data_IF_470003743679
#
_entry.id   IF_470003743679
#
_cell.length_a   1.000
_cell.length_b   1.000
_cell.length_c   1.000
_cell.angle_alpha   90.00
_cell.angle_beta   90.00
_cell.angle_gamma   90.00
#
_symmetry.space_group_name_H-M   'P 1'
#
loop_
_entity.id
_entity.type
_entity.pdbx_description
1 polymer ?
#
# COMPACT_ATOMS: atom_id res chain seq x y z
N UNK A 1 -2.44 -30.18 -3.04
CA UNK A 1 -1.61 -30.15 -3.97
C UNK A 1 -0.83 -28.98 -3.85
N UNK A 2 0.52 -29.25 -4.23
CA UNK A 2 1.77 -28.13 -3.52
C UNK A 2 1.46 -27.05 -5.20
N UNK A 3 1.50 -25.83 -5.25
CA UNK A 3 1.72 -24.71 -6.07
C UNK A 3 3.31 -24.43 -6.13
N UNK A 4 4.09 -24.63 -7.19
CA UNK A 4 4.85 -24.40 -7.87
C UNK A 4 5.19 -22.28 -7.28
N UNK A 5 6.39 -21.86 -6.85
CA UNK A 5 6.02 -20.80 -7.32
C UNK A 5 6.42 -20.04 -8.70
N UNK A 6 7.17 -20.88 -9.22
CA UNK A 6 7.52 -20.38 -11.09
C UNK A 6 5.54 -20.73 -12.22
N UNK A 7 4.55 -21.13 -10.64
CA UNK A 7 3.40 -20.45 -11.38
C UNK A 7 2.45 -19.79 -11.30
N UNK A 8 3.29 -18.76 -10.34
CA UNK A 8 2.54 -17.54 -9.36
C UNK A 8 2.88 -16.48 -10.89
N UNK A 9 1.72 -15.39 -10.73
CA UNK A 9 2.42 -14.34 -12.19
C UNK A 9 2.81 -13.65 -11.21
N UNK A 10 3.69 -12.47 -12.02
CA UNK A 10 4.14 -11.78 -11.18
C UNK A 10 3.75 -10.54 -10.22
N UNK A 11 2.47 -10.91 -10.50
CA UNK A 11 1.48 -10.07 -9.34
C UNK A 11 1.95 -10.83 -8.36
N UNK A 12 1.56 -12.22 -8.48
CA UNK A 12 0.88 -12.69 -6.95
C UNK A 12 2.50 -13.01 -6.25
N UNK A 13 3.74 -13.28 -7.05
CA UNK A 13 5.04 -13.11 -6.40
C UNK A 13 5.21 -12.33 -5.57
N UNK A 14 4.96 -10.61 -6.88
CA UNK A 14 5.52 -9.09 -5.60
C UNK A 14 4.64 -9.11 -4.78
N UNK A 15 3.48 -9.57 -4.27
CA UNK A 15 2.50 -8.88 -3.57
C UNK A 15 2.74 -10.25 -2.27
N UNK A 16 3.29 -11.82 -2.90
CA UNK A 16 3.84 -12.19 -1.28
C UNK A 16 5.08 -11.77 -0.45
N UNK A 17 5.85 -10.88 -1.63
CA UNK A 17 6.89 -11.05 -1.20
C UNK A 17 6.71 -9.39 -0.03
N UNK A 18 6.49 -8.47 -1.14
CA UNK A 18 5.53 -7.37 0.29
C UNK A 18 5.22 -7.86 1.50
N UNK A 19 3.73 -8.62 1.20
CA UNK A 19 3.61 -9.27 2.33
C UNK A 19 4.07 -9.60 3.70
N UNK A 20 4.79 -10.97 3.19
CA UNK A 20 6.18 -11.53 3.80
C UNK A 20 7.20 -10.21 4.49
N UNK A 21 7.75 -9.32 3.43
CA UNK A 21 8.71 -8.80 4.41
C UNK A 21 7.84 -7.75 5.78
N UNK A 22 6.58 -7.22 4.93
CA UNK A 22 5.93 -6.40 5.87
C UNK A 22 6.14 -7.16 7.44
N UNK A 23 5.38 -8.51 7.28
CA UNK A 23 4.57 -9.37 8.76
C UNK A 23 5.53 -9.62 9.30
N UNK A 24 6.86 -10.31 8.32
CA UNK A 24 7.92 -10.83 9.26
C UNK A 24 9.09 -10.24 9.35
N UNK A 25 9.72 -9.21 8.75
CA UNK A 25 11.29 -8.49 8.42
C UNK A 25 11.05 -7.19 9.04
N UNK A 26 9.58 -6.51 8.80
CA UNK A 26 9.75 -5.21 9.37
C UNK A 26 9.79 -4.64 10.78
N UNK A 27 9.84 -3.77 11.22
CA UNK A 27 10.43 -3.79 13.01
C UNK A 27 9.19 -2.88 13.12
N UNK A 28 8.51 -3.20 14.62
CA UNK A 28 7.88 -2.87 15.56
C UNK A 28 7.85 -1.31 15.40
N UNK A 29 6.81 -1.04 15.37
CA UNK A 29 7.13 0.82 15.99
C UNK A 29 7.90 1.72 15.00
N UNK A 30 7.91 1.08 13.28
CA UNK A 30 8.55 1.92 12.31
C UNK A 30 8.12 2.53 11.42
N UNK A 31 7.80 3.31 10.76
CA UNK A 31 7.30 3.94 9.93
C UNK A 31 7.74 3.09 8.50
N UNK A 32 6.78 2.68 7.71
CA UNK A 32 6.27 1.84 6.49
C UNK A 32 6.83 3.19 5.36
N UNK A 33 7.30 2.90 4.24
CA UNK A 33 6.91 3.85 2.89
C UNK A 33 7.06 2.50 1.65
N UNK A 34 5.65 3.09 1.04
CA UNK A 34 5.57 2.07 0.15
C UNK A 34 5.40 2.68 -1.20
N UNK A 35 5.95 3.13 -2.07
CA UNK A 35 5.65 3.56 -3.76
C UNK A 35 5.49 2.89 -4.70
N UNK A 36 4.22 3.28 -5.04
CA UNK A 36 3.49 2.45 -6.65
C UNK A 36 2.84 1.03 -6.23
N UNK A 37 2.68 0.38 -5.19
CA UNK A 37 2.25 -0.67 -4.96
C UNK A 37 1.06 -1.54 -6.15
N UNK A 38 0.56 -0.34 -6.68
CA UNK A 38 -0.18 -0.58 -7.55
C UNK A 38 0.82 -1.76 -9.04
N UNK A 39 1.98 -1.18 -9.23
CA UNK A 39 2.59 -2.39 -10.12
C UNK A 39 2.73 -3.35 -9.85
N UNK A 40 2.26 -4.26 -11.13
CA UNK A 40 2.06 -5.64 -10.94
C UNK A 40 0.55 -6.27 -10.96
N UNK A 41 -0.08 -5.36 -9.60
CA UNK A 41 -1.44 -6.02 -8.93
C UNK A 41 -2.50 -5.86 -10.19
N UNK A 42 -2.96 -6.69 -9.68
CA UNK A 42 -4.39 -7.00 -10.92
C UNK A 42 -5.52 -5.74 -9.94
N UNK A 43 -6.53 -5.33 -10.30
CA UNK A 43 -7.36 -4.42 -9.81
C UNK A 43 -8.25 -4.75 -9.07
N UNK A 44 -8.43 -5.81 -9.28
CA UNK A 44 -9.13 -7.13 -7.42
C UNK A 44 -8.55 -6.67 -5.72
N UNK A 45 -6.96 -6.86 -6.25
CA UNK A 45 -6.14 -6.43 -5.04
C UNK A 45 -5.51 -5.02 -4.84
N UNK A 46 -5.71 -4.19 -5.67
CA UNK A 46 -5.49 -3.23 -5.80
C UNK A 46 -6.40 -2.83 -4.18
N UNK A 47 -8.01 -2.91 -5.07
CA UNK A 47 -9.15 -2.38 -4.03
C UNK A 47 -9.08 -2.98 -2.48
N UNK A 48 -8.25 -4.10 -2.66
CA UNK A 48 -8.52 -4.62 -1.07
C UNK A 48 -6.81 -4.37 -0.63
N UNK A 49 -5.93 -4.13 -1.27
CA UNK A 49 -4.77 -3.69 -0.69
C UNK A 49 -4.52 -3.04 0.43
N UNK A 50 -4.93 -1.54 0.92
CA UNK A 50 -5.10 -0.41 2.21
C UNK A 50 -6.07 -1.21 3.28
N UNK A 51 -7.11 -2.16 3.19
CA UNK A 51 -7.50 -3.10 4.03
C UNK A 51 -6.32 -3.93 4.34
N UNK A 52 -6.07 -4.60 3.59
CA UNK A 52 -4.68 -5.52 4.02
C UNK A 52 -3.49 -4.96 4.40
N UNK A 53 -3.24 -3.67 4.03
CA UNK A 53 -2.08 -3.11 4.63
C UNK A 53 -1.98 -2.53 6.40
N UNK A 54 -3.57 -2.29 6.65
CA UNK A 54 -4.00 -1.61 7.87
C UNK A 54 -4.53 -2.20 8.74
N UNK A 55 -4.60 -4.04 8.32
CA UNK A 55 -4.18 -5.50 8.80
C UNK A 55 -2.83 -5.75 9.63
N UNK A 56 -2.71 -5.11 8.27
CA UNK A 56 -0.39 -5.68 8.65
C UNK A 56 -0.10 -4.34 9.52
N UNK A 57 -0.35 -3.55 9.66
CA UNK A 57 -0.40 -2.32 10.38
C UNK A 57 -0.40 -2.57 11.94
N UNK A 58 -1.77 -3.07 12.20
CA UNK A 58 -2.38 -3.45 13.42
C UNK A 58 -1.38 -4.55 14.16
N UNK A 59 -1.16 -5.46 13.04
CA UNK A 59 -0.49 -7.13 13.75
C UNK A 59 0.98 -6.78 14.16
N UNK A 60 1.49 -5.72 13.38
CA UNK A 60 3.01 -5.60 13.59
C UNK A 60 3.46 -4.03 14.51
N UNK A 61 2.44 -3.56 14.80
CA UNK A 61 2.49 -1.94 15.71
C UNK A 61 3.54 -0.73 14.71
N UNK A 62 2.75 -1.07 13.54
CA UNK A 62 3.99 0.09 13.03
C UNK A 62 3.07 1.43 13.37
N UNK A 63 4.40 2.48 13.76
CA UNK A 63 3.84 4.05 14.04
C UNK A 63 3.13 4.38 12.77
N UNK A 64 3.50 4.31 11.66
CA UNK A 64 2.98 4.83 10.64
C UNK A 64 3.18 4.22 9.33
N UNK A 65 2.12 3.84 8.37
CA UNK A 65 2.71 3.55 6.55
C UNK A 65 1.69 5.06 5.81
N UNK A 66 2.92 5.22 5.10
CA UNK A 66 2.63 6.29 4.13
C UNK A 66 2.66 5.38 2.28
N UNK A 67 1.49 5.85 1.69
CA UNK A 67 1.69 5.21 0.50
C UNK A 67 1.74 6.26 -0.69
N UNK A 68 2.82 6.36 -1.76
CA UNK A 68 2.73 6.86 -2.81
C UNK A 68 1.99 6.23 -3.56
N UNK A 69 0.95 6.29 -4.51
CA UNK A 69 0.51 5.81 -5.50
C UNK A 69 -0.25 6.77 -6.58
N UNK A 70 -0.17 6.04 -7.92
CA UNK A 70 -1.68 7.23 -9.05
C UNK A 70 -2.57 5.99 -9.36
N UNK A 71 -3.01 4.98 -8.37
CA UNK A 71 -4.18 4.05 -8.40
C UNK A 71 -5.47 4.94 -7.33
N UNK A 72 -6.36 5.39 -8.48
CA UNK A 72 -7.66 5.61 -7.62
C UNK A 72 -8.17 4.00 -7.11
N UNK A 73 -7.79 2.93 -7.53
CA UNK A 73 -8.54 1.83 -7.04
C UNK A 73 -7.49 1.54 -5.92
N UNK A 74 -6.45 1.35 -5.37
CA UNK A 74 -5.51 1.59 -4.35
C UNK A 74 -6.26 2.48 -3.16
N UNK A 75 -6.88 3.68 -3.14
CA UNK A 75 -7.23 4.86 -2.66
C UNK A 75 -8.92 4.62 -2.31
N UNK A 76 -9.51 3.71 -3.37
CA UNK A 76 -10.98 3.17 -3.21
C UNK A 76 -11.92 4.21 -2.46
N UNK A 77 -12.44 3.84 -1.32
CA UNK A 77 -12.99 4.74 -0.81
C UNK A 77 -12.62 5.70 0.53
N UNK A 78 -11.17 5.72 0.44
CA UNK A 78 -10.49 6.47 1.49
C UNK A 78 -10.13 7.52 1.10
N UNK A 79 -10.95 8.42 0.85
CA UNK A 79 -10.22 9.58 -0.12
C UNK A 79 -9.56 10.86 1.48
N UNK A 80 -10.39 10.70 2.75
CA UNK A 80 -10.54 10.77 3.81
C UNK A 80 -8.88 10.84 4.61
N UNK A 81 -8.38 10.16 3.65
CA UNK A 81 -6.90 9.96 4.34
C UNK A 81 -5.88 10.36 3.52
N UNK A 82 -6.10 10.89 2.16
CA UNK A 82 -5.35 11.26 1.25
C UNK A 82 -4.95 12.68 1.76
N UNK A 83 -3.48 12.81 0.51
CA UNK A 83 -2.60 14.12 0.28
C UNK A 83 -2.67 14.01 -1.02
N UNK A 84 -3.61 15.33 -1.59
CA UNK A 84 -2.97 15.24 -3.06
C UNK A 84 -1.86 16.13 -3.05
N UNK A 85 -0.82 16.43 -3.89
CA UNK A 85 0.00 16.78 -3.73
C UNK A 85 0.36 18.35 -4.58
N UNK A 86 -1.04 18.49 -5.54
CA UNK A 86 -1.43 19.47 -6.42
C UNK A 86 -2.69 20.59 -5.97
N UNK A 87 -3.33 19.40 -5.52
CA UNK A 87 -4.80 20.47 -5.04
C UNK A 87 -4.35 20.83 -3.62
N UNK A 88 -3.52 20.41 -2.29
CA UNK A 88 -3.41 20.80 -1.64
C UNK A 88 -2.17 22.04 -1.38
N UNK A 89 -1.19 21.74 -2.24
CA UNK A 89 -0.21 22.45 -2.70
C UNK A 89 -0.79 23.91 -3.18
N UNK A 90 -1.74 23.91 -3.41
CA UNK A 90 -2.60 25.64 -4.39
C UNK A 90 -3.29 26.03 -3.54
N UNK A 91 -4.07 25.51 -2.61
CA UNK A 91 -4.53 25.53 -1.41
C UNK A 91 -4.12 26.64 -0.84
N UNK A 92 -2.46 26.38 -0.12
CA UNK A 92 -1.82 26.40 0.77
C UNK A 92 -0.82 27.83 0.11
N UNK A 93 -0.93 28.36 -1.07
CA UNK A 93 -0.65 29.28 -1.56
C UNK A 93 -2.12 30.75 -1.97
N UNK A 94 -3.32 30.10 -2.45
CA UNK A 94 -4.26 30.62 -2.04
C UNK A 94 -4.89 31.55 -0.60
N UNK A 95 -4.06 30.83 0.26
CA UNK A 95 -4.42 31.28 1.51
C UNK A 95 -3.36 32.05 2.03
N UNK A 96 -2.44 33.12 1.20
CA UNK A 96 -1.37 34.04 1.94
C UNK A 96 -1.64 34.92 0.27
#
# INVERSE_FOLDING_TARGET
ERISLSNLSSGEQNQIVIYFDLIFKAKQNSVILIDEPEISLHVAWQKEFLDSIARIQKLNEFSKIIIATHSPQIVNNNWDITYDLFENNNKNMEGQ
#
